data_IF_507196976624
#
_entry.id   IF_507196976624
#
_cell.length_a   1.000
_cell.length_b   1.000
_cell.length_c   1.000
_cell.angle_alpha   90.00
_cell.angle_beta   90.00
_cell.angle_gamma   90.00
#
_symmetry.space_group_name_H-M   'P 1'
#
loop_
_entity.id
_entity.type
_entity.pdbx_description
1 polymer ?
#
# COMPACT_ATOMS: atom_id res chain seq x y z
N UNK A 1 -13.83 10.71 -34.33
CA UNK A 1 -12.43 10.84 -33.57
C UNK A 1 -12.66 10.39 -32.20
N UNK A 2 -13.87 9.50 -31.55
CA UNK A 2 -14.16 8.54 -31.01
C UNK A 2 -13.66 7.45 -30.26
N UNK A 3 -13.45 6.60 -32.21
CA UNK A 3 -12.85 5.09 -32.62
C UNK A 3 -11.44 5.07 -32.61
N UNK A 4 -10.85 5.89 -32.95
CA UNK A 4 -9.64 6.23 -32.85
C UNK A 4 -8.57 6.45 -31.28
N UNK A 5 -9.45 6.76 -30.44
CA UNK A 5 -8.80 6.56 -29.11
C UNK A 5 -9.26 5.67 -28.20
N UNK A 6 -10.34 4.84 -27.91
CA UNK A 6 -10.82 4.28 -27.66
C UNK A 6 -10.34 2.92 -28.23
N UNK A 7 -9.52 2.70 -29.73
CA UNK A 7 -8.98 1.75 -30.08
C UNK A 7 -7.66 1.54 -29.55
N UNK A 8 -6.80 2.43 -29.75
CA UNK A 8 -5.64 2.89 -28.61
C UNK A 8 -5.65 2.62 -27.25
N UNK A 9 -6.72 3.23 -26.32
CA UNK A 9 -7.03 2.65 -25.21
C UNK A 9 -7.00 1.44 -25.51
N UNK A 10 -7.71 0.38 -25.61
CA UNK A 10 -7.99 -1.22 -26.11
C UNK A 10 -6.80 -1.60 -25.72
N UNK A 11 -6.26 -1.68 -26.81
CA UNK A 11 -4.56 -1.84 -27.66
C UNK A 11 -3.98 -1.67 -26.57
N UNK A 12 -3.58 -0.14 -26.27
CA UNK A 12 -2.81 -0.46 -24.56
C UNK A 12 -3.09 -1.27 -23.64
N UNK A 13 -4.60 -1.28 -22.84
CA UNK A 13 -4.79 -2.20 -22.23
C UNK A 13 -4.43 -3.46 -22.06
N UNK A 14 -5.03 -3.98 -23.48
CA UNK A 14 -5.12 -5.42 -23.73
C UNK A 14 -2.78 -5.52 -23.79
N UNK A 15 -2.19 -4.74 -24.50
CA UNK A 15 -1.23 -4.75 -24.28
C UNK A 15 -0.41 -4.80 -22.91
N UNK A 16 -0.74 -3.94 -22.00
CA UNK A 16 -0.89 -4.65 -20.08
C UNK A 16 -1.05 -5.97 -19.56
N UNK A 17 -2.18 -5.91 -20.07
CA UNK A 17 -3.45 -6.75 -19.85
C UNK A 17 -2.05 -8.70 -20.09
N UNK A 18 -1.41 -8.50 -21.38
CA UNK A 18 -1.43 -9.33 -21.93
C UNK A 18 0.22 -9.85 -21.65
N UNK A 19 1.18 -8.78 -21.08
CA UNK A 19 2.76 -8.71 -20.65
C UNK A 19 2.96 -8.32 -19.75
N UNK A 20 2.05 -7.37 -18.62
CA UNK A 20 2.80 -6.73 -17.96
C UNK A 20 2.17 -7.09 -16.81
N UNK A 21 1.00 -7.60 -16.84
CA UNK A 21 -0.47 -7.96 -15.47
C UNK A 21 0.37 -9.02 -15.25
N UNK A 22 0.20 -9.42 -14.11
CA UNK A 22 0.67 -10.56 -13.20
C UNK A 22 -0.45 -11.74 -13.69
N UNK A 23 0.43 -13.05 -13.92
CA UNK A 23 -0.04 -14.10 -14.04
C UNK A 23 -0.20 -14.68 -12.71
N UNK A 24 -1.25 -15.71 -12.14
CA UNK A 24 -1.35 -16.61 -10.99
C UNK A 24 -0.66 -18.05 -11.56
N UNK A 25 0.12 -18.12 -10.15
CA UNK A 25 0.77 -19.63 -10.68
C UNK A 25 0.72 -19.92 -9.16
N UNK A 26 0.71 -21.45 -8.98
CA UNK A 26 1.06 -22.00 -7.56
C UNK A 26 2.14 -22.23 -7.58
N UNK A 27 3.48 -21.91 -7.84
CA UNK A 27 5.15 -21.96 -8.52
C UNK A 27 5.15 -20.69 -7.02
N UNK A 28 4.82 -20.06 -7.72
CA UNK A 28 5.11 -18.53 -6.94
C UNK A 28 4.42 -18.30 -5.19
N UNK A 29 4.41 -19.82 -4.59
CA UNK A 29 4.36 -19.80 -3.74
C UNK A 29 5.46 -20.36 -2.90
N UNK A 30 6.57 -19.69 -1.89
CA UNK A 30 7.56 -20.22 -1.56
C UNK A 30 7.76 -21.60 -0.78
N UNK A 31 6.45 -22.18 -0.18
CA UNK A 31 6.27 -23.40 0.62
C UNK A 31 5.27 -24.18 -0.56
N UNK A 32 5.74 -25.85 -0.58
CA UNK A 32 4.85 -26.31 -0.82
C UNK A 32 3.68 -27.00 -0.35
N UNK A 33 2.58 -26.49 -0.07
CA UNK A 33 1.22 -27.45 0.90
C UNK A 33 1.10 -28.50 0.42
N UNK A 34 1.22 -30.01 1.19
CA UNK A 34 1.10 -31.08 1.31
C UNK A 34 0.01 -31.07 0.96
N UNK A 35 -0.82 -31.98 0.42
CA UNK A 35 -2.32 -32.11 -0.57
C UNK A 35 -3.40 -32.26 0.98
N UNK A 36 -4.37 -31.02 0.61
CA UNK A 36 -5.16 -30.89 1.63
C UNK A 36 -6.22 -32.03 1.30
N UNK A 37 -6.46 -32.90 1.96
CA UNK A 37 -7.05 -34.54 2.17
C UNK A 37 -7.96 -34.36 0.65
N UNK A 38 -7.91 -35.73 0.15
CA UNK A 38 -8.71 -36.13 -1.34
C UNK A 38 -10.10 -35.44 -1.74
N UNK A 39 -10.89 -35.37 -0.48
CA UNK A 39 -12.23 -34.16 -1.08
C UNK A 39 -12.13 -32.40 -1.36
N UNK A 40 -10.83 -32.28 -0.81
CA UNK A 40 -10.59 -30.91 -1.63
C UNK A 40 -10.12 -31.01 -3.08
N UNK A 41 -9.78 -31.95 -3.48
CA UNK A 41 -8.91 -31.67 -5.06
C UNK A 41 -10.10 -31.86 -5.87
N UNK A 42 -10.76 -32.41 -5.26
CA UNK A 42 -12.02 -33.18 -6.34
C UNK A 42 -12.63 -31.79 -6.35
N UNK A 43 -13.21 -30.67 -5.42
CA UNK A 43 -13.88 -29.77 -5.43
C UNK A 43 -12.94 -28.53 -6.11
N UNK A 44 -11.75 -28.37 -5.57
CA UNK A 44 -11.12 -27.16 -6.57
C UNK A 44 -11.01 -27.65 -8.03
N UNK A 45 -11.21 -28.63 -8.44
CA UNK A 45 -11.64 -29.22 -10.41
C UNK A 45 -12.83 -28.20 -10.60
N UNK A 46 -13.75 -27.89 -10.01
CA UNK A 46 -14.68 -27.05 -10.39
C UNK A 46 -15.23 -25.63 -10.07
N UNK A 47 -13.76 -24.69 -8.86
CA UNK A 47 -13.90 -23.42 -8.39
C UNK A 47 -12.46 -22.87 -9.02
N UNK A 48 -12.92 -22.41 -10.26
CA UNK A 48 -11.76 -21.28 -10.80
C UNK A 48 -11.44 -19.93 -9.56
N UNK A 49 -10.68 -20.74 -8.56
CA UNK A 49 -9.91 -19.56 -7.89
C UNK A 49 -8.47 -19.34 -7.97
N UNK A 50 -8.48 -18.52 -8.07
CA UNK A 50 -6.47 -18.02 -8.52
C UNK A 50 -5.75 -17.95 -7.29
N UNK A 51 -4.75 -17.81 -7.15
CA UNK A 51 -3.51 -18.19 -6.20
C UNK A 51 -3.95 -16.73 -5.65
N UNK A 52 -4.12 -15.50 -5.94
CA UNK A 52 -4.61 -14.31 -6.11
C UNK A 52 -5.35 -14.09 -4.89
N UNK A 53 -6.59 -14.54 -5.53
CA UNK A 53 -7.93 -14.96 -4.69
C UNK A 53 -7.55 -15.48 -3.27
N UNK A 54 -6.75 -16.79 -3.29
CA UNK A 54 -6.22 -17.30 -2.09
C UNK A 54 -5.57 -16.51 -1.07
N UNK A 55 -4.64 -15.59 -1.83
CA UNK A 55 -4.26 -14.70 -0.86
C UNK A 55 -4.72 -13.47 0.20
N UNK A 56 -5.63 -13.22 -0.68
CA UNK A 56 -6.72 -12.08 -0.71
C UNK A 56 -7.60 -12.66 0.57
N UNK A 57 -7.68 -13.68 0.70
CA UNK A 57 -9.40 -14.57 1.63
C UNK A 57 -8.20 -14.97 2.64
N UNK A 58 -6.62 -15.25 2.54
CA UNK A 58 -6.11 -16.11 3.33
C UNK A 58 -5.95 -14.83 4.73
N UNK A 59 -5.74 -13.24 3.90
CA UNK A 59 -5.19 -11.96 4.32
C UNK A 59 -6.73 -11.72 5.19
N UNK A 60 -7.82 -11.53 4.44
CA UNK A 60 -9.06 -11.38 4.94
C UNK A 60 -9.31 -11.95 6.26
N UNK A 61 -9.62 -13.12 6.39
CA UNK A 61 -9.57 -14.43 7.07
C UNK A 61 -8.76 -14.21 8.40
N UNK A 62 -7.68 -13.98 8.25
CA UNK A 62 -6.70 -13.78 9.33
C UNK A 62 -6.94 -12.87 10.83
N UNK A 63 -6.18 -13.47 11.79
CA UNK A 63 -6.24 -12.72 13.10
C UNK A 63 -6.14 -11.02 12.80
N UNK A 64 -4.61 -11.13 12.05
CA UNK A 64 -4.34 -10.01 11.98
C UNK A 64 -5.08 -8.65 11.51
N UNK A 65 -5.75 -9.24 10.37
CA UNK A 65 -6.81 -8.57 9.67
C UNK A 65 -7.68 -7.79 10.44
N UNK A 66 -8.83 -8.81 11.30
CA UNK A 66 -9.58 -8.63 12.14
C UNK A 66 -8.76 -7.63 13.38
N UNK A 67 -7.75 -7.71 13.66
CA UNK A 67 -7.35 -6.66 14.88
C UNK A 67 -7.03 -4.88 14.11
N UNK A 68 -7.12 -4.40 12.67
CA UNK A 68 -6.90 -3.57 12.10
C UNK A 68 -8.26 -2.65 12.47
N UNK A 69 -9.37 -3.29 12.93
CA UNK A 69 -10.65 -2.84 13.46
C UNK A 69 -10.50 -1.85 14.82
N UNK A 70 -9.28 -2.21 15.78
CA UNK A 70 -9.04 -1.44 17.01
C UNK A 70 -8.11 -0.81 16.89
N UNK A 71 -7.33 -0.55 15.59
CA UNK A 71 -6.14 0.17 15.64
C UNK A 71 -6.62 1.73 15.05
N UNK A 72 -6.57 2.73 15.64
CA UNK A 72 -6.91 4.08 15.37
C UNK A 72 -5.78 4.46 14.59
N UNK A 73 -6.63 5.06 13.36
CA UNK A 73 -4.84 6.13 12.04
C UNK A 73 -4.90 7.58 13.17
N UNK A 74 -3.92 7.79 12.73
CA UNK A 74 -3.62 8.93 13.43
C UNK A 74 -4.49 10.22 14.06
N UNK A 75 -4.99 10.82 15.49
CA UNK A 75 -6.39 11.47 15.83
C UNK A 75 -7.33 10.45 16.13
N UNK A 76 -7.78 10.65 17.64
CA UNK A 76 -8.47 11.13 18.28
C UNK A 76 -8.56 10.94 20.01
N UNK A 77 -8.42 12.27 20.57
CA UNK A 77 -9.24 12.24 21.90
C UNK A 77 -10.55 12.68 22.09
N UNK A 78 -11.69 12.14 20.90
CA UNK A 78 -12.88 12.52 20.56
C UNK A 78 -13.76 10.88 20.41
N UNK A 79 -14.42 10.62 22.01
CA UNK A 79 -15.28 9.33 22.01
C UNK A 79 -16.63 10.01 20.88
N UNK A 80 -16.43 9.02 20.00
CA UNK A 80 -17.78 9.13 18.84
C UNK A 80 -17.59 7.88 17.98
N UNK A 81 -19.01 6.99 16.94
CA UNK A 81 -18.99 6.28 16.89
C UNK A 81 -18.49 5.94 15.13
N UNK A 82 -17.86 7.50 14.91
CA UNK A 82 -17.66 7.67 13.66
C UNK A 82 -15.70 7.76 13.15
N UNK A 83 -14.89 7.31 13.51
CA UNK A 83 -13.63 7.35 13.82
C UNK A 83 -13.23 6.39 12.76
N UNK A 84 -12.38 6.83 11.71
CA UNK A 84 -11.61 6.02 10.80
C UNK A 84 -10.77 5.13 11.49
N UNK A 85 -10.46 3.69 11.22
CA UNK A 85 -10.12 2.78 11.83
C UNK A 85 -9.07 2.46 10.59
N UNK A 86 -8.02 1.98 10.94
CA UNK A 86 -6.56 1.18 10.13
C UNK A 86 -7.42 0.04 9.47
N UNK A 87 -8.37 -0.54 9.95
CA UNK A 87 -9.07 -1.45 8.56
C UNK A 87 -10.39 -0.62 7.71
N UNK A 88 -11.10 0.68 7.84
CA UNK A 88 -11.83 1.52 6.92
C UNK A 88 -10.91 2.71 5.77
N UNK A 89 -9.02 2.20 6.39
CA UNK A 89 -8.82 2.69 5.24
C UNK A 89 -8.02 1.93 4.44
N UNK A 90 -7.56 0.73 4.68
CA UNK A 90 -7.58 -0.61 3.93
C UNK A 90 -8.54 -0.58 3.25
N UNK A 91 -9.51 -0.70 3.49
CA UNK A 91 -10.91 -1.16 2.58
C UNK A 91 -11.25 0.21 1.91
N UNK A 92 -11.21 1.22 1.55
CA UNK A 92 -10.71 2.79 0.90
C UNK A 92 -9.49 2.21 -0.13
N UNK A 93 -8.21 2.03 0.30
CA UNK A 93 -7.20 1.65 -0.53
C UNK A 93 -7.39 0.57 -1.62
N UNK A 94 -8.22 -0.51 -0.80
CA UNK A 94 -8.11 -1.85 -2.02
C UNK A 94 -9.17 -1.31 -2.75
N UNK A 95 -10.42 -0.70 -2.25
CA UNK A 95 -12.06 0.24 -3.34
C UNK A 95 -10.98 0.77 -4.85
N UNK A 96 -9.98 2.21 -4.15
CA UNK A 96 -9.64 3.06 -5.46
C UNK A 96 -8.34 1.81 -6.17
N UNK A 97 -7.30 0.81 -5.55
CA UNK A 97 -6.44 0.23 -6.34
C UNK A 97 -7.09 -0.67 -7.10
N UNK A 98 -8.02 -1.67 -6.77
CA UNK A 98 -9.17 -2.24 -7.57
C UNK A 98 -9.45 -1.36 -8.70
N UNK A 99 -10.08 -0.30 -8.56
CA UNK A 99 -10.59 0.36 -10.32
C UNK A 99 -9.56 0.90 -10.91
N UNK A 100 -8.80 1.16 -10.23
CA UNK A 100 -7.10 1.89 -11.11
C UNK A 100 -6.57 0.38 -11.76
N UNK A 101 -6.40 -0.89 -10.82
CA UNK A 101 -6.18 -2.13 -11.99
C UNK A 101 -7.04 -2.08 -13.15
N UNK A 102 -8.25 -2.19 -12.35
CA UNK A 102 -9.38 -2.73 -13.33
C UNK A 102 -9.35 -1.89 -14.59
N UNK A 103 -8.94 -0.35 -14.64
CA UNK A 103 -9.19 0.25 -15.86
C UNK A 103 -7.75 0.49 -16.69
N UNK A 104 -6.73 -0.16 -15.77
CA UNK A 104 -5.22 -0.40 -16.64
C UNK A 104 -5.37 -1.83 -17.18
N UNK A 105 -5.73 -2.68 -16.77
CA UNK A 105 -6.36 -3.92 -17.34
C UNK A 105 -5.13 -5.06 -16.44
N UNK A 106 -4.52 -4.87 -15.29
CA UNK A 106 -3.97 -5.54 -14.40
C UNK A 106 -4.74 -6.30 -13.38
N UNK A 107 -3.84 -7.08 -12.97
CA UNK A 107 -4.29 -8.37 -12.19
C UNK A 107 -5.61 -7.93 -10.76
N UNK A 108 -6.74 -7.98 -10.34
CA UNK A 108 -7.57 -6.96 -9.79
C UNK A 108 -7.15 -8.03 -8.38
N UNK A 109 -6.99 -9.42 -8.38
CA UNK A 109 -7.12 -10.33 -7.65
C UNK A 109 -6.08 -9.89 -6.69
N UNK A 110 -4.25 -9.69 -7.21
CA UNK A 110 -3.45 -9.30 -6.67
C UNK A 110 -3.01 -8.13 -6.35
N UNK A 111 -3.80 -7.38 -7.01
CA UNK A 111 -3.52 -5.80 -5.96
C UNK A 111 -4.87 -5.77 -4.79
N UNK A 112 -5.77 -6.35 -5.08
CA UNK A 112 -6.60 -6.47 -3.67
C UNK A 112 -5.65 -7.60 -2.21
N UNK A 113 -5.36 -8.25 -3.15
CA UNK A 113 -4.46 -9.24 -1.75
C UNK A 113 -3.35 -8.33 -1.28
N UNK A 114 -2.70 -7.32 -2.14
CA UNK A 114 -1.76 -6.73 -1.86
C UNK A 114 -2.69 -5.73 -0.69
N UNK A 115 -3.32 -5.25 -1.22
CA UNK A 115 -3.92 -3.59 -0.80
C UNK A 115 -4.82 -4.32 0.97
N UNK A 116 -5.00 -5.28 1.32
CA UNK A 116 -5.45 -5.94 2.49
C UNK A 116 -4.55 -6.36 3.15
N UNK A 117 -3.41 -6.35 2.63
CA UNK A 117 -2.43 -6.75 3.58
C UNK A 117 -1.30 -5.84 4.18
N UNK A 118 -1.43 -4.44 3.10
CA UNK A 118 -0.84 -3.76 3.75
C UNK A 118 -0.03 -3.10 4.91
N UNK A 119 -1.46 -3.00 5.83
CA UNK A 119 -1.49 -1.81 6.97
C UNK A 119 -1.14 -3.00 7.98
N UNK A 120 -1.37 -4.20 8.06
CA UNK A 120 -1.68 -5.10 8.80
C UNK A 120 -0.46 -5.05 10.45
N UNK A 121 0.68 -4.48 9.37
CA UNK A 121 1.98 -4.43 9.89
C UNK A 121 2.00 -3.10 11.43
N UNK A 122 0.99 -2.42 10.99
CA UNK A 122 1.16 -1.13 11.76
C UNK A 122 0.93 -1.14 13.04
N UNK A 123 2.09 -0.31 14.32
CA UNK A 123 1.78 -0.52 15.59
C UNK A 123 0.62 0.29 16.31
N UNK A 124 0.29 0.16 17.16
CA UNK A 124 -0.56 1.23 17.75
C UNK A 124 -0.37 2.94 17.68
N UNK A 125 -0.94 3.88 18.11
CA UNK A 125 -0.91 4.86 17.48
C UNK A 125 -0.03 5.32 15.95
N UNK A 126 -0.06 4.43 15.18
CA UNK A 126 0.85 4.27 14.28
C UNK A 126 2.03 5.14 14.09
N UNK A 127 1.97 5.86 13.41
CA UNK A 127 3.26 6.56 12.57
C UNK A 127 4.24 7.29 14.17
N UNK A 128 3.23 7.96 14.86
CA UNK A 128 3.71 8.05 16.38
C UNK A 128 4.61 6.58 17.26
N UNK A 129 3.91 5.60 16.88
CA UNK A 129 4.31 4.27 17.82
C UNK A 129 5.19 4.13 16.69
N UNK A 130 4.32 3.51 15.58
CA UNK A 130 6.34 3.57 14.80
C UNK A 130 7.74 3.89 15.27
N UNK A 131 7.91 5.39 15.17
CA UNK A 131 8.76 6.11 15.14
C UNK A 131 9.51 5.66 16.47
N UNK A 132 8.71 6.06 17.43
CA UNK A 132 9.34 5.26 18.88
C UNK A 132 9.54 3.98 19.00
N UNK A 133 9.22 3.12 18.36
CA UNK A 133 9.54 1.60 18.22
C UNK A 133 10.81 1.58 17.83
N UNK A 134 10.99 2.38 16.44
CA UNK A 134 12.22 2.39 16.05
C UNK A 134 13.37 2.95 16.27
N UNK A 135 13.01 3.45 17.25
CA UNK A 135 13.93 4.01 17.71
C UNK A 135 14.93 3.42 19.35
N UNK A 136 13.80 2.83 20.15
CA UNK A 136 13.93 1.56 20.60
C UNK A 136 14.56 0.54 20.21
N UNK A 137 14.58 -0.11 19.41
CA UNK A 137 15.06 -0.91 18.48
C UNK A 137 16.39 -1.03 18.09
N UNK A 138 16.30 0.71 17.97
CA UNK A 138 17.99 0.80 17.66
C UNK A 138 18.85 1.18 18.43
N UNK A 139 18.13 1.00 19.98
CA UNK A 139 18.81 1.68 20.76
C UNK A 139 19.29 2.98 21.57
N UNK A 140 18.33 3.58 20.93
CA UNK A 140 18.77 5.48 21.06
C UNK A 140 17.45 5.93 21.88
N UNK A 141 16.40 5.07 22.27
CA UNK A 141 15.86 5.12 23.27
C UNK A 141 15.58 4.29 24.22
N UNK A 142 16.02 4.66 25.57
CA UNK A 142 16.21 3.96 26.78
C UNK A 142 14.61 3.86 27.53
N UNK A 143 13.66 4.77 27.27
CA UNK A 143 12.08 4.75 27.98
C UNK A 143 12.35 5.46 29.31
N UNK A 144 13.67 6.40 29.13
CA UNK A 144 13.56 7.15 30.61
C UNK A 144 14.37 6.12 31.28
N UNK A 145 15.58 5.40 30.75
CA UNK A 145 16.52 4.70 31.85
C UNK A 145 15.89 3.55 32.19
N UNK A 146 14.59 2.71 31.95
CA UNK A 146 13.52 1.58 31.91
C UNK A 146 14.49 0.68 31.24
N UNK A 147 14.94 1.03 30.35
CA UNK A 147 15.91 -0.36 29.77
C UNK A 147 17.20 -0.42 30.15
N UNK A 148 17.46 -1.46 31.23
CA UNK A 148 18.94 -1.80 31.27
C UNK A 148 19.75 -1.60 30.75
N UNK A 149 19.52 -1.86 29.12
CA UNK A 149 20.61 -2.10 28.32
C UNK A 149 20.32 -1.67 26.80
N UNK A 150 21.23 -1.20 26.28
CA UNK A 150 20.49 -0.28 24.95
C UNK A 150 21.18 -1.31 23.74
N UNK A 151 20.39 -2.02 23.32
CA UNK A 151 21.22 -2.92 21.78
C UNK A 151 20.03 -2.20 20.79
N UNK A 152 21.22 -2.34 19.76
CA UNK A 152 21.17 -1.92 18.03
C UNK A 152 20.18 -3.49 17.40
N UNK A 153 18.72 -3.47 17.63
CA UNK A 153 18.06 -4.53 17.19
C UNK A 153 18.42 -4.41 15.53
N UNK A 154 18.60 -2.81 15.22
CA UNK A 154 18.15 -2.78 13.64
C UNK A 154 16.90 -2.02 12.95
N UNK A 155 16.13 -1.43 14.60
CA UNK A 155 15.14 -0.85 13.90
C UNK A 155 13.75 -1.34 14.04
N UNK A 156 13.00 -0.76 13.60
CA UNK A 156 11.08 -1.43 13.18
C UNK A 156 10.83 -0.44 12.23
N UNK A 157 9.96 -0.75 11.17
CA UNK A 157 8.67 -0.57 10.18
C UNK A 157 7.76 -1.21 10.44
N UNK A 158 6.52 -1.03 9.77
CA UNK A 158 5.18 -1.46 9.57
C UNK A 158 5.49 -2.18 8.50
N UNK A 159 5.56 -2.07 7.59
CA UNK A 159 5.88 -2.99 6.69
C UNK A 159 6.94 -4.09 6.33
N UNK A 160 7.63 -3.92 6.72
CA UNK A 160 8.98 -5.03 7.12
C UNK A 160 7.57 -5.69 8.22
N UNK A 161 7.17 -5.58 9.51
CA UNK A 161 6.85 -6.10 10.28
C UNK A 161 5.08 -6.73 9.79
N UNK A 162 4.70 -6.38 8.49
CA UNK A 162 3.64 -6.80 8.20
C UNK A 162 3.99 -8.26 7.33
N UNK A 163 5.08 -8.59 6.75
CA UNK A 163 6.14 -9.52 6.42
C UNK A 163 6.29 -10.51 7.74
N UNK A 164 6.64 -10.17 8.88
CA UNK A 164 6.39 -10.62 10.38
C UNK A 164 5.34 -11.32 10.25
N UNK A 165 4.22 -10.97 10.69
CA UNK A 165 3.28 -11.11 10.98
C UNK A 165 2.56 -12.13 10.01
N UNK A 166 2.44 -12.10 8.43
CA UNK A 166 2.04 -12.63 7.15
C UNK A 166 3.32 -13.92 7.33
N UNK A 167 4.26 -14.12 7.79
CA UNK A 167 4.82 -15.22 7.44
C UNK A 167 5.73 -15.88 8.53
N UNK A 168 5.22 -15.35 9.86
CA UNK A 168 5.70 -15.82 11.25
C UNK A 168 4.81 -15.93 12.20
N UNK A 169 3.89 -14.70 12.49
CA UNK A 169 3.16 -15.00 13.55
C UNK A 169 1.66 -15.95 13.37
N UNK A 170 0.90 -15.01 12.38
CA UNK A 170 -0.30 -15.81 11.75
C UNK A 170 0.42 -17.18 11.68
N UNK A 171 -0.88 -17.90 12.57
CA UNK A 171 -0.91 -19.84 12.18
C UNK A 171 -2.32 -20.09 11.43
N UNK A 172 -2.03 -21.39 10.10
CA UNK A 172 -3.02 -22.17 10.16
C UNK A 172 -2.84 -23.08 10.65
N UNK A 173 -4.05 -24.14 10.78
CA UNK A 173 -4.11 -25.30 11.56
C UNK A 173 -2.75 -26.15 10.51
N UNK A 174 -2.06 -26.20 10.37
CA UNK A 174 -1.28 -26.94 9.62
C UNK A 174 0.21 -26.06 9.46
N UNK A 175 0.46 -25.31 9.65
CA UNK A 175 1.17 -24.12 9.28
C UNK A 175 1.68 -22.65 10.05
N UNK A 176 2.76 -22.33 10.02
CA UNK A 176 3.24 -20.93 10.32
C UNK A 176 3.14 -20.36 9.36
N UNK A 177 2.37 -19.49 9.38
CA UNK A 177 2.70 -18.17 8.18
C UNK A 177 1.28 -18.54 7.18
N UNK A 178 0.93 -17.52 6.50
CA UNK A 178 -0.11 -17.27 5.67
C UNK A 178 0.41 -18.13 3.70
N UNK A 179 0.93 -18.49 4.19
CA UNK A 179 1.97 -19.02 3.04
C UNK A 179 1.42 -17.97 1.44
N UNK A 180 1.87 -16.94 1.24
CA UNK A 180 1.34 -15.94 0.14
C UNK A 180 2.15 -15.73 -1.35
N UNK A 181 1.95 -15.71 -1.98
CA UNK A 181 2.17 -15.62 -3.24
C UNK A 181 3.78 -14.24 -3.06
N UNK A 182 5.19 -14.83 -4.01
CA UNK A 182 5.82 -13.67 -3.86
C UNK A 182 5.68 -12.43 -4.25
N UNK A 183 4.85 -12.04 -5.19
CA UNK A 183 4.29 -11.15 -5.43
C UNK A 183 3.68 -10.33 -4.59
N UNK A 184 2.12 -10.75 -3.83
CA UNK A 184 1.76 -10.17 -2.41
C UNK A 184 2.27 -9.76 -1.93
N UNK A 185 3.59 -10.13 -1.08
CA UNK A 185 4.59 -10.27 -0.01
C UNK A 185 5.31 -9.10 -1.18
N UNK A 186 5.91 -9.05 -1.63
CA UNK A 186 6.99 -8.39 -2.57
C UNK A 186 5.99 -6.66 -2.55
N UNK A 187 4.53 -6.75 -2.84
CA UNK A 187 3.76 -5.79 -3.19
C UNK A 187 3.91 -4.59 -1.72
N UNK A 188 3.16 -6.05 -0.68
CA UNK A 188 2.80 -5.40 0.66
C UNK A 188 4.08 -5.07 1.50
N UNK A 189 5.59 -5.32 1.18
CA UNK A 189 6.89 -4.98 1.49
C UNK A 189 7.19 -3.73 1.21
N UNK A 190 6.66 -3.12 -0.72
CA UNK A 190 7.38 -2.32 -1.12
C UNK A 190 5.89 -1.11 -1.18
N UNK A 191 4.75 -1.29 -0.55
CA UNK A 191 3.56 -0.17 -0.60
C UNK A 191 4.22 1.17 0.27
N UNK A 192 5.53 0.82 0.74
CA UNK A 192 6.31 2.21 1.28
C UNK A 192 7.68 2.04 1.15
N UNK A 193 8.84 3.23 1.83
CA UNK A 193 10.15 3.13 1.42
C UNK A 193 10.54 1.50 2.01
N UNK A 194 11.75 0.97 1.47
CA UNK A 194 12.30 -0.13 2.42
C UNK A 194 13.77 0.51 2.97
N UNK A 195 13.92 1.39 2.63
CA UNK A 195 15.35 2.65 2.95
C UNK A 195 14.50 4.08 3.46
N UNK A 196 15.00 5.08 4.04
CA UNK A 196 14.51 6.25 4.68
C UNK A 196 15.27 7.02 5.11
N UNK A 197 16.22 8.10 4.35
CA UNK A 197 17.37 8.32 4.31
C UNK A 197 18.33 7.42 4.70
N UNK A 198 19.63 7.60 5.89
CA UNK A 198 20.03 6.99 6.42
C UNK A 198 19.38 5.45 7.22
N UNK A 199 17.93 5.20 7.42
CA UNK A 199 17.66 3.99 7.83
C UNK A 199 17.35 3.21 7.29
N UNK A 200 17.60 1.87 7.42
CA UNK A 200 17.66 0.70 6.79
C UNK A 200 16.66 -0.85 7.57
N UNK A 201 16.21 -1.54 7.67
CA UNK A 201 15.61 -1.96 8.23
C UNK A 201 16.26 -3.82 8.11
N UNK A 202 16.83 -4.43 9.45
CA UNK A 202 17.59 -6.08 8.93
C UNK A 202 16.14 -7.55 8.67
N UNK A 203 16.30 -7.03 7.18
CA UNK A 203 15.11 -7.87 7.11
C UNK A 203 14.72 -9.39 7.85
N UNK A 204 16.26 -10.18 7.87
CA UNK A 204 16.29 -11.36 8.31
C UNK A 204 15.32 -11.24 9.57
N UNK A 205 15.16 -10.56 10.26
CA UNK A 205 13.93 -10.19 11.27
C UNK A 205 12.61 -10.06 11.54
N UNK A 206 12.45 -10.37 10.23
CA UNK A 206 10.94 -10.17 9.52
C UNK A 206 10.26 -11.28 8.99
N UNK A 207 11.34 -12.06 8.24
CA UNK A 207 11.02 -13.28 7.45
C UNK A 207 11.43 -14.66 8.28
N UNK A 208 10.74 -15.71 7.25
CA UNK A 208 11.35 -17.02 7.85
C UNK A 208 12.72 -17.47 7.59
N UNK A 209 13.10 -16.97 5.91
CA UNK A 209 13.86 -17.63 5.35
C UNK A 209 13.94 -16.73 4.61
N UNK A 210 15.50 -15.60 4.48
CA UNK A 210 16.25 -14.44 4.10
C UNK A 210 16.67 -14.97 2.15
N UNK A 211 16.59 -16.66 1.98
CA UNK A 211 16.74 -16.88 1.20
C UNK A 211 15.79 -16.85 -0.21
N UNK A 212 14.25 -16.36 0.17
CA UNK A 212 13.10 -16.54 -0.58
C UNK A 212 13.40 -14.67 -0.76
N UNK A 213 13.45 -14.24 -0.38
CA UNK A 213 13.42 -12.48 -0.58
C UNK A 213 14.79 -12.16 -1.10
N UNK A 214 16.06 -12.91 -1.51
CA UNK A 214 16.89 -12.09 -2.13
C UNK A 214 16.82 -11.88 -3.63
N UNK A 215 16.08 -11.97 -4.45
CA UNK A 215 16.07 -11.34 -5.23
C UNK A 215 14.77 -10.39 -5.30
N UNK A 216 13.55 -9.96 -4.33
CA UNK A 216 12.75 -9.13 -3.69
C UNK A 216 13.29 -8.35 -3.02
N UNK A 217 14.09 -8.02 -2.11
CA UNK A 217 15.12 -7.32 -1.70
C UNK A 217 16.48 -7.39 -1.79
N UNK A 218 17.01 -6.52 -2.06
CA UNK A 218 18.63 -6.59 -2.73
C UNK A 218 19.15 -5.50 -2.25
N UNK A 219 19.36 -5.40 -0.42
CA UNK A 219 20.45 -4.46 -0.30
C UNK A 219 21.12 -5.16 0.96
N UNK A 220 22.21 -4.79 1.55
CA UNK A 220 23.05 -5.32 2.65
C UNK A 220 22.85 -4.30 3.58
N UNK A 221 22.34 -4.62 4.76
CA UNK A 221 21.31 -4.25 6.37
C UNK A 221 23.55 -3.43 6.56
N UNK A 222 24.23 -4.28 6.63
CA UNK A 222 25.35 -4.02 7.10
C UNK A 222 26.14 -3.05 6.52
N UNK A 223 26.20 -2.52 5.38
CA UNK A 223 26.53 -2.01 4.16
C UNK A 223 25.45 -0.46 4.13
N UNK A 224 26.01 0.88 4.86
CA UNK A 224 25.58 2.16 4.82
C UNK A 224 25.25 2.20 3.41
N UNK A 225 26.31 2.31 2.12
CA UNK A 225 26.58 2.66 0.62
C UNK A 225 25.05 1.35 0.22
N UNK A 226 25.15 0.45 0.44
CA UNK A 226 24.07 -0.26 -0.31
C UNK A 226 22.57 0.19 -0.52
N UNK A 227 22.10 -0.24 -1.58
CA UNK A 227 21.02 0.14 -2.16
C UNK A 227 20.00 -0.61 -2.82
N UNK A 228 18.38 -0.88 -2.33
CA UNK A 228 17.94 -1.46 -2.98
C UNK A 228 17.93 -1.97 -4.44
N UNK A 229 18.29 -2.71 -5.26
CA UNK A 229 18.05 -3.27 -6.55
C UNK A 229 16.62 -2.53 -7.20
N UNK A 230 15.34 -2.52 -6.37
CA UNK A 230 14.47 -2.08 -6.78
C UNK A 230 13.55 -1.39 -5.56
N UNK A 231 13.55 0.32 -5.85
CA UNK A 231 12.72 1.00 -5.11
C UNK A 231 10.91 0.83 -4.84
N UNK A 232 10.50 0.71 -5.70
CA UNK A 232 9.53 -0.15 -6.05
C UNK A 232 8.96 -1.69 -6.37
N UNK A 233 7.86 -2.12 -5.57
CA UNK A 233 7.29 -2.89 -6.39
C UNK A 233 7.67 -3.80 -7.80
N UNK A 234 7.82 -4.46 -7.87
CA UNK A 234 8.34 -5.47 -8.89
C UNK A 234 7.13 -5.69 -10.05
N UNK A 235 5.75 -5.74 -8.99
CA UNK A 235 4.59 -5.53 -9.66
C UNK A 235 4.23 -4.91 -10.28
N UNK A 236 3.40 -3.97 -11.25
CA UNK A 236 2.36 -2.94 -11.55
C UNK A 236 1.36 -3.46 -10.24
N UNK A 237 1.00 -3.93 -10.17
CA UNK A 237 -0.77 -4.32 -9.09
C UNK A 237 0.58 -3.82 -7.91
N UNK A 238 1.29 -3.87 -7.52
CA UNK A 238 2.27 -2.97 -6.03
C UNK A 238 2.25 -2.00 -6.26
N UNK A 239 2.57 -1.75 -7.26
CA UNK A 239 2.95 -0.19 -7.57
C UNK A 239 1.91 0.72 -7.68
N UNK A 240 0.72 0.58 -8.28
CA UNK A 240 -0.41 0.74 -8.06
C UNK A 240 -1.61 0.44 -6.48
N UNK A 241 -0.80 -0.28 -5.83
CA UNK A 241 -1.65 0.19 -3.94
C UNK A 241 -0.69 1.29 -3.16
N UNK A 242 0.95 1.02 -3.95
CA UNK A 242 1.21 2.40 -3.21
C UNK A 242 1.11 3.64 -3.22
N UNK A 243 0.61 3.69 -4.78
CA UNK A 243 -0.43 5.16 -5.35
C UNK A 243 -1.86 5.22 -4.63
N UNK A 244 -2.35 4.24 -4.81
CA UNK A 244 -3.78 4.27 -3.89
C UNK A 244 -3.74 4.48 -2.40
N UNK A 245 -2.47 3.90 -1.40
CA UNK A 245 -2.32 4.52 -0.52
C UNK A 245 -2.04 5.62 -0.07
N UNK A 246 -1.47 6.71 -1.07
CA UNK A 246 -0.88 8.09 -1.06
C UNK A 246 -2.45 8.99 -1.60
N UNK A 247 -3.16 8.43 -2.37
CA UNK A 247 -4.34 8.74 -2.47
C UNK A 247 -5.47 8.80 -1.53
N UNK A 248 -5.50 7.91 -0.33
CA UNK A 248 -6.62 7.54 0.54
C UNK A 248 -5.62 8.40 1.77
N UNK A 249 -4.75 8.22 1.85
CA UNK A 249 -3.95 9.30 3.35
C UNK A 249 -4.31 10.49 2.43
N UNK A 250 -4.03 11.29 1.77
CA UNK A 250 -4.06 13.07 0.98
C UNK A 250 -5.55 13.01 1.10
N UNK A 251 -7.09 12.38 0.98
CA UNK A 251 -8.09 12.48 1.04
C UNK A 251 -8.72 12.46 2.31
N UNK A 252 -7.93 11.55 3.50
CA UNK A 252 -8.33 11.71 4.60
C UNK A 252 -7.76 12.81 5.65
N UNK A 253 -6.33 13.33 4.83
CA UNK A 253 -5.85 14.45 5.48
C UNK A 253 -6.82 15.73 5.08
N UNK A 254 -7.42 15.53 4.00
CA UNK A 254 -8.49 17.04 3.60
C UNK A 254 -9.70 16.73 4.88
N UNK A 255 -10.29 15.20 4.52
CA UNK A 255 -11.26 15.37 5.47
C UNK A 255 -11.31 15.35 6.77
N UNK A 256 -10.07 15.60 7.50
CA UNK A 256 -9.84 15.28 8.94
C UNK A 256 -9.90 17.02 9.27
N UNK A 257 -9.06 18.13 8.03
CA UNK A 257 -8.70 19.04 8.26
C UNK A 257 -10.23 19.97 8.26
N UNK A 258 -11.13 19.60 7.16
CA UNK A 258 -12.58 19.76 7.30
C UNK A 258 -13.14 19.77 8.52
N UNK A 259 -12.67 18.48 8.88
CA UNK A 259 -14.31 18.47 10.18
C UNK A 259 -13.62 19.30 10.98
N UNK A 260 -12.17 19.36 11.68
CA UNK A 260 -12.07 20.67 12.30
C UNK A 260 -11.71 21.73 12.06
N UNK A 261 -12.19 22.23 11.23
CA UNK A 261 -12.43 23.48 10.89
C UNK A 261 -11.33 24.73 10.85
N UNK A 262 -10.51 24.28 11.47
CA UNK A 262 -8.94 25.11 11.78
C UNK A 262 -8.31 25.62 10.82
N UNK A 263 -7.68 24.46 9.85
CA UNK A 263 -7.15 24.50 8.92
C UNK A 263 -7.70 25.44 7.33
N UNK A 264 -8.94 24.86 7.02
CA UNK A 264 -9.50 25.21 5.71
C UNK A 264 -11.00 25.16 6.03
N UNK A 265 -11.60 25.85 4.81
CA UNK A 265 -12.98 25.89 5.09
C UNK A 265 -13.75 25.45 3.37
N UNK A 266 -14.34 24.18 3.41
CA UNK A 266 -15.48 23.66 2.36
C UNK A 266 -14.96 24.93 1.28
N UNK A 267 -15.62 26.24 1.67
CA UNK A 267 -15.57 27.38 0.44
C UNK A 267 -13.99 27.55 -0.08
N UNK A 268 -13.52 27.47 0.99
CA UNK A 268 -11.97 27.92 0.28
C UNK A 268 -11.68 26.85 -0.59
N UNK A 269 -11.71 25.45 -0.54
CA UNK A 269 -11.33 24.46 -1.37
C UNK A 269 -12.11 24.27 -2.66
N UNK A 270 -13.61 24.57 -2.13
CA UNK A 270 -14.50 24.76 -3.62
C UNK A 270 -14.18 26.30 -4.57
N UNK A 271 -13.86 27.18 -3.57
CA UNK A 271 -13.14 28.30 -4.85
C UNK A 271 -12.06 28.19 -5.69
N UNK A 272 -10.92 27.08 -4.55
CA UNK A 272 -9.62 26.79 -5.17
C UNK A 272 -10.04 25.88 -6.72
N UNK A 273 -10.92 24.71 -6.35
CA UNK A 273 -11.32 23.87 -7.27
C UNK A 273 -12.14 24.46 -8.64
N UNK A 274 -12.92 25.56 -8.02
CA UNK A 274 -13.42 26.32 -9.17
C UNK A 274 -13.05 27.31 -9.82
N UNK A 275 -11.73 27.86 -9.61
CA UNK A 275 -10.57 28.93 -10.26
C UNK A 275 -9.90 27.50 -10.83
N UNK A 276 -9.72 26.43 -10.93
CA UNK A 276 -8.96 25.70 -11.59
C UNK A 276 -9.75 25.17 -12.44
N UNK A 277 -10.87 24.91 -12.81
CA UNK A 277 -11.86 24.64 -13.92
C UNK A 277 -12.12 25.60 -14.45
N UNK A 278 -12.28 26.83 -13.97
CA UNK A 278 -12.14 27.96 -14.52
C UNK A 278 -11.18 28.37 -15.75
N UNK A 279 -9.95 28.31 -15.53
CA UNK A 279 -8.52 28.00 -15.61
C UNK A 279 -8.47 27.33 -17.21
N UNK A 280 -8.84 26.14 -16.73
CA UNK A 280 -9.09 24.83 -17.61
C UNK A 280 -9.97 25.21 -18.55
N UNK A 281 -11.24 25.52 -18.22
CA UNK A 281 -12.36 26.09 -19.37
C UNK A 281 -11.74 27.36 -20.20
N UNK A 282 -11.25 28.22 -19.92
CA UNK A 282 -10.99 28.94 -20.75
C UNK A 282 -9.56 28.74 -21.58
N UNK A 283 -9.11 27.43 -21.44
CA UNK A 283 -7.72 26.61 -22.10
C UNK A 283 -8.20 25.62 -23.03
N UNK A 284 -9.78 25.03 -22.20
CA UNK A 284 -10.60 24.04 -23.32
C UNK A 284 -11.27 24.64 -24.25
N UNK A 285 -11.40 23.89 -25.07
CA UNK A 285 -12.19 24.15 -26.86
C UNK A 285 -13.69 23.24 -26.60
N UNK A 286 -14.68 23.45 -27.37
CA UNK A 286 -15.35 22.11 -27.70
C UNK A 286 -15.14 20.64 -28.45
N UNK A 287 -13.50 21.21 -28.68
CA UNK A 287 -12.88 20.06 -29.85
C UNK A 287 -11.68 19.58 -28.96
N UNK A 288 -11.40 19.71 -27.72
CA UNK A 288 -10.43 18.75 -26.33
C UNK A 288 -10.95 17.95 -25.85
N UNK A 289 -9.96 16.67 -26.36
CA UNK A 289 -10.74 14.97 -26.26
C UNK A 289 -10.52 15.29 -24.35
N UNK A 290 -11.14 14.02 -23.89
CA UNK A 290 -11.35 13.81 -22.31
C UNK A 290 -9.72 13.43 -21.84
N UNK A 291 -9.01 13.01 -22.82
CA UNK A 291 -7.48 12.92 -22.28
C UNK A 291 -6.85 14.36 -22.28
N UNK A 292 -7.08 15.24 -23.08
CA UNK A 292 -6.72 16.69 -23.39
C UNK A 292 -6.94 17.39 -22.20
N UNK A 293 -7.86 17.52 -22.10
CA UNK A 293 -8.93 17.49 -20.45
C UNK A 293 -7.85 17.38 -19.30
N UNK A 294 -7.99 15.84 -19.29
CA UNK A 294 -7.02 15.23 -18.42
C UNK A 294 -5.75 15.69 -18.31
N UNK A 295 -5.08 16.09 -19.18
CA UNK A 295 -3.39 16.21 -18.97
C UNK A 295 -3.52 18.22 -18.90
N UNK A 296 -4.48 18.65 -18.91
CA UNK A 296 -4.61 19.94 -18.86
C UNK A 296 -4.65 20.35 -17.32
N UNK A 297 -5.91 19.48 -16.92
CA UNK A 297 -6.40 19.45 -15.30
C UNK A 297 -5.08 18.81 -14.83
N UNK A 298 -4.40 17.79 -15.50
CA UNK A 298 -3.00 17.07 -14.23
C UNK A 298 -1.75 18.56 -13.92
N UNK A 299 -1.56 19.26 -15.31
CA UNK A 299 -0.83 20.36 -15.04
C UNK A 299 -1.47 21.46 -14.52
N UNK A 300 -2.40 21.73 -14.51
CA UNK A 300 -2.66 23.04 -13.58
C UNK A 300 -2.69 21.85 -12.63
N UNK A 301 -3.69 21.20 -11.41
CA UNK A 301 -3.16 20.49 -10.48
C UNK A 301 -2.07 20.56 -9.68
N UNK A 302 -0.76 20.45 -11.16
CA UNK A 302 0.87 19.97 -10.25
C UNK A 302 1.25 21.89 -10.46
N UNK A 303 1.00 22.70 -10.67
CA UNK A 303 1.27 23.90 -11.30
C UNK A 303 0.57 24.64 -9.48
N UNK A 304 -0.49 24.45 -9.27
CA UNK A 304 -0.89 24.99 -7.70
C UNK A 304 -0.42 23.63 -6.60
N UNK A 305 -0.08 22.45 -6.69
CA UNK A 305 0.42 22.31 -5.89
C UNK A 305 2.06 22.75 -5.22
N UNK A 306 2.80 22.90 -6.51
CA UNK A 306 4.31 23.25 -6.70
C UNK A 306 4.01 25.17 -6.55
N UNK A 307 2.82 26.03 -6.18
CA UNK A 307 2.86 27.60 -5.76
C UNK A 307 2.68 26.86 -4.53
N UNK A 308 2.42 26.28 -4.06
CA UNK A 308 1.66 25.72 -2.33
C UNK A 308 2.67 25.53 -1.41
N UNK A 309 3.48 24.58 -2.14
CA UNK A 309 5.21 24.02 -1.55
C UNK A 309 6.05 25.44 -1.16
N UNK A 310 5.72 26.42 -1.91
CA UNK A 310 6.60 27.81 -2.28
C UNK A 310 5.80 28.74 -1.29
N UNK A 311 4.56 28.40 -0.98
CA UNK A 311 4.00 29.58 0.21
C UNK A 311 3.85 28.76 2.04
N UNK A 312 4.67 30.03 2.40
CA UNK A 312 5.13 29.90 4.00
C UNK A 312 3.89 29.60 5.07
N UNK A 313 2.81 30.02 4.66
CA UNK A 313 1.33 30.38 4.92
C UNK A 313 0.91 28.50 5.15
N UNK A 314 1.82 27.54 4.63
CA UNK A 314 1.03 26.11 4.22
C UNK A 314 2.55 24.82 4.98
N UNK A 315 3.35 25.66 5.58
CA UNK A 315 4.33 24.91 6.66
C UNK A 315 3.93 25.03 7.96
#
# INVERSE_FOLDING_TARGET
MDEINSEMIKKTRNFIKNNLAQEDSKENRFYKENNINHLGEEFEKYIERSEFNRDADRILYSKAFRRLEHKAQVYSNKRGDHYRTRLTHTLEVTQIARSISRNLGLNEQLTEAIALGHDIGHTPFGHAGEEVLDDIMRGKDDLDGKLEFNIDYGGFKHNFNCLKILEIIEKRETRTGLNLTWQTLDGILKHTHVIKGDKKWDLTRFVRDISNYKNIIEYDYFDEKSKPSHEHSLTLEGQVVNISDEIAQKEHDLDDSLIDGKLFKLDDMFNEIMKIMEEVSKETSSENTGYELFCLLKKKVYELYSTTKNHKKWK
#
